data_IF_036767146528
#
_entry.id   IF_036767146528
#
_cell.length_a   1.000
_cell.length_b   1.000
_cell.length_c   1.000
_cell.angle_alpha   90.00
_cell.angle_beta   90.00
_cell.angle_gamma   90.00
#
_symmetry.space_group_name_H-M   'P 1'
#
loop_
_entity.id
_entity.type
_entity.pdbx_description
1 polymer ?
#
# COMPACT_ATOMS: atom_id res chain seq x y z
N UNK A 1 23.67 13.25 -48.18
CA UNK A 1 22.74 11.89 -47.53
C UNK A 1 23.61 10.87 -47.79
N UNK A 2 24.47 10.26 -47.29
CA UNK A 2 25.09 8.98 -47.47
C UNK A 2 24.17 7.79 -47.33
N UNK A 3 23.36 6.93 -48.15
CA UNK A 3 22.63 5.82 -48.06
C UNK A 3 22.95 4.61 -46.69
N UNK A 4 22.41 4.32 -45.81
CA UNK A 4 22.71 3.24 -44.70
C UNK A 4 22.60 1.76 -45.81
N UNK A 5 23.98 1.72 -45.86
CA UNK A 5 23.96 -0.14 -46.71
C UNK A 5 23.84 -1.27 -46.17
N UNK A 6 23.44 -2.11 -46.65
CA UNK A 6 22.71 -3.05 -45.93
C UNK A 6 23.65 -4.37 -45.99
N UNK A 7 24.24 -4.99 -44.50
CA UNK A 7 25.38 -5.21 -44.61
C UNK A 7 24.98 -7.18 -45.59
N UNK A 8 25.66 -7.81 -46.51
CA UNK A 8 25.64 -8.79 -47.28
C UNK A 8 25.14 -10.13 -46.27
N UNK A 9 25.03 -11.09 -47.12
CA UNK A 9 25.09 -12.15 -46.57
C UNK A 9 26.09 -12.68 -46.07
N UNK A 10 26.99 -12.41 -46.60
CA UNK A 10 28.50 -12.98 -46.35
C UNK A 10 29.01 -11.76 -45.31
N UNK A 11 28.91 -10.82 -45.07
CA UNK A 11 28.82 -9.54 -44.02
C UNK A 11 28.56 -10.29 -42.45
N UNK A 12 26.91 -10.77 -42.62
CA UNK A 12 26.12 -10.86 -41.07
C UNK A 12 26.81 -12.21 -41.18
N UNK A 13 27.46 -13.30 -41.99
CA UNK A 13 27.85 -14.55 -41.43
C UNK A 13 29.33 -14.21 -40.95
N UNK A 14 29.93 -13.61 -40.99
CA UNK A 14 31.63 -13.03 -40.72
C UNK A 14 30.99 -12.30 -38.89
N UNK A 15 30.18 -11.43 -39.18
CA UNK A 15 29.69 -10.59 -37.79
C UNK A 15 29.49 -11.93 -37.35
N UNK A 16 28.70 -12.75 -37.34
CA UNK A 16 27.79 -13.76 -36.70
C UNK A 16 29.13 -14.59 -35.90
N UNK A 17 30.37 -15.11 -36.80
CA UNK A 17 31.34 -15.98 -36.88
C UNK A 17 31.96 -14.71 -35.54
N UNK A 18 32.05 -13.88 -36.24
CA UNK A 18 33.55 -12.76 -35.21
C UNK A 18 32.59 -12.91 -33.55
N UNK A 19 31.29 -12.49 -33.53
CA UNK A 19 30.49 -12.74 -32.53
C UNK A 19 30.85 -14.04 -31.78
N UNK A 20 30.89 -15.27 -31.92
CA UNK A 20 30.99 -16.51 -31.05
C UNK A 20 32.47 -16.67 -31.00
N UNK A 21 33.39 -16.26 -32.19
CA UNK A 21 34.77 -15.89 -30.93
C UNK A 21 34.93 -15.06 -30.35
N UNK A 22 34.00 -14.28 -30.15
CA UNK A 22 34.65 -12.79 -28.81
C UNK A 22 33.83 -13.18 -27.81
N UNK A 23 32.68 -14.03 -27.60
CA UNK A 23 32.47 -14.71 -26.31
C UNK A 23 32.49 -15.65 -25.84
N UNK A 24 33.49 -16.78 -26.85
CA UNK A 24 34.73 -17.61 -26.01
C UNK A 24 35.72 -17.45 -25.69
N UNK A 25 36.53 -15.72 -26.54
CA UNK A 25 37.20 -14.82 -25.56
C UNK A 25 37.44 -14.32 -24.55
N UNK A 26 36.18 -13.81 -24.23
CA UNK A 26 35.34 -13.30 -22.91
C UNK A 26 35.52 -14.16 -21.80
N UNK A 27 35.02 -15.52 -22.59
CA UNK A 27 34.46 -16.51 -21.09
C UNK A 27 36.00 -16.88 -21.02
N UNK A 28 37.19 -17.07 -21.84
CA UNK A 28 38.34 -17.45 -21.53
C UNK A 28 39.10 -16.64 -20.70
N UNK A 29 38.67 -15.22 -20.84
CA UNK A 29 39.35 -14.49 -20.07
C UNK A 29 38.51 -13.94 -19.34
N UNK A 30 37.56 -14.56 -18.26
CA UNK A 30 37.12 -14.15 -17.13
C UNK A 30 37.83 -14.71 -16.44
N UNK A 31 37.95 -13.77 -14.89
CA UNK A 31 39.01 -14.35 -13.83
C UNK A 31 37.93 -15.83 -13.34
N UNK A 32 38.56 -16.22 -12.62
CA UNK A 32 38.45 -17.67 -12.16
C UNK A 32 37.30 -17.34 -10.65
N UNK A 33 37.15 -18.01 -10.11
CA UNK A 33 35.99 -18.38 -8.79
C UNK A 33 37.29 -17.75 -7.54
N UNK A 34 38.59 -18.38 -7.79
CA UNK A 34 39.60 -18.23 -7.14
C UNK A 34 40.27 -16.69 -7.09
N UNK A 35 40.04 -15.83 -8.12
CA UNK A 35 40.56 -14.28 -8.68
C UNK A 35 40.41 -13.85 -6.99
N UNK A 36 40.97 -12.88 -6.84
CA UNK A 36 41.06 -11.93 -5.27
C UNK A 36 40.04 -11.06 -5.39
N UNK A 37 39.92 -10.65 -6.97
CA UNK A 37 38.89 -9.25 -7.21
C UNK A 37 37.78 -9.94 -6.79
N UNK A 38 36.92 -10.87 -8.18
CA UNK A 38 35.90 -11.84 -7.96
C UNK A 38 35.44 -12.16 -6.41
N UNK A 39 36.78 -12.99 -5.52
CA UNK A 39 36.41 -12.93 -3.68
C UNK A 39 35.98 -11.53 -3.27
N UNK A 40 36.70 -10.57 -3.73
CA UNK A 40 36.15 -9.53 -3.26
C UNK A 40 34.91 -8.41 -3.26
N UNK A 41 34.32 -8.92 -4.50
CA UNK A 41 33.32 -8.69 -4.88
C UNK A 41 31.91 -9.14 -4.51
N UNK A 42 32.10 -10.80 -4.62
CA UNK A 42 31.31 -11.47 -3.68
C UNK A 42 31.64 -11.17 -2.16
N UNK A 43 32.33 -10.91 -1.63
CA UNK A 43 32.38 -10.64 -0.28
C UNK A 43 31.53 -9.42 0.00
N UNK A 44 31.32 -8.11 -0.56
CA UNK A 44 30.77 -7.02 -0.90
C UNK A 44 29.42 -7.49 -1.30
N UNK A 45 29.33 -8.30 -2.05
CA UNK A 45 27.72 -8.80 -2.63
C UNK A 45 27.14 -9.14 -1.14
N UNK A 46 27.70 -9.91 -0.35
CA UNK A 46 26.97 -10.64 0.71
C UNK A 46 27.32 -9.83 1.53
N UNK A 47 27.86 -9.55 1.92
CA UNK A 47 27.87 -7.83 3.25
C UNK A 47 26.82 -7.07 2.52
N UNK A 48 26.54 -6.37 1.52
CA UNK A 48 25.49 -5.53 1.33
C UNK A 48 23.91 -6.49 0.95
N UNK A 49 23.92 -8.33 1.06
CA UNK A 49 22.85 -8.93 0.98
C UNK A 49 22.33 -8.80 2.61
N UNK A 50 23.37 -9.33 3.58
CA UNK A 50 23.37 -9.33 4.66
C UNK A 50 22.96 -7.59 5.15
N UNK A 51 23.05 -6.53 5.28
CA UNK A 51 22.72 -5.85 5.52
C UNK A 51 21.17 -4.99 5.29
N UNK A 52 21.27 -5.59 3.64
CA UNK A 52 19.39 -5.29 3.24
C UNK A 52 18.70 -6.19 3.69
N UNK A 53 19.23 -7.54 4.62
CA UNK A 53 18.28 -8.46 4.97
C UNK A 53 17.54 -7.86 6.38
N UNK A 54 18.88 -7.26 6.93
CA UNK A 54 18.59 -6.93 8.38
C UNK A 54 17.70 -5.33 8.54
N UNK A 55 17.77 -4.57 7.16
CA UNK A 55 17.11 -3.73 7.33
C UNK A 55 15.65 -4.14 6.73
N UNK A 56 15.25 -5.23 6.08
CA UNK A 56 13.63 -5.20 5.55
C UNK A 56 13.40 -6.31 6.85
N UNK A 57 14.01 -6.68 7.73
CA UNK A 57 13.40 -7.48 8.66
C UNK A 57 12.91 -6.18 10.10
N UNK A 58 13.75 -5.24 10.19
CA UNK A 58 13.37 -4.16 10.80
C UNK A 58 12.50 -3.57 10.51
N UNK A 59 12.33 -3.15 9.05
CA UNK A 59 10.80 -2.44 8.09
C UNK A 59 9.85 -3.34 8.21
N UNK A 60 9.71 -4.83 8.32
CA UNK A 60 8.54 -5.53 8.66
C UNK A 60 8.11 -5.38 9.89
N UNK A 61 9.05 -6.13 10.68
CA UNK A 61 8.44 -5.17 12.29
C UNK A 61 7.89 -4.01 12.41
N UNK A 62 8.14 -3.00 11.67
CA UNK A 62 7.36 -1.43 12.51
C UNK A 62 6.37 -2.24 11.50
N UNK A 63 6.45 -2.59 10.21
CA UNK A 63 4.96 -2.17 9.61
C UNK A 63 3.96 -3.21 10.33
N UNK A 64 4.37 -4.26 10.96
CA UNK A 64 3.25 -5.62 11.17
C UNK A 64 2.93 -4.34 12.52
N UNK A 65 3.61 -3.83 13.27
CA UNK A 65 3.08 -2.50 15.21
C UNK A 65 2.30 -1.53 14.01
N UNK A 66 2.68 -0.89 12.76
CA UNK A 66 1.84 -0.05 12.65
C UNK A 66 0.48 -0.45 11.84
N UNK A 67 0.34 -1.42 11.39
CA UNK A 67 -1.26 -2.58 10.76
C UNK A 67 -1.71 -2.99 12.09
N UNK A 68 -1.14 -3.13 13.54
CA UNK A 68 -2.03 -3.25 14.44
C UNK A 68 -2.11 -2.02 14.82
N UNK A 69 -1.74 -0.93 15.58
CA UNK A 69 -2.47 0.01 15.44
C UNK A 69 -3.31 0.76 14.68
N UNK A 70 -3.40 0.67 13.57
CA UNK A 70 -4.10 1.01 12.14
C UNK A 70 -5.43 0.71 12.62
N UNK A 71 -5.40 -0.92 12.74
CA UNK A 71 -6.45 -1.98 12.95
C UNK A 71 -7.13 -1.28 14.19
N UNK A 72 -6.86 -1.45 15.64
CA UNK A 72 -7.08 -1.06 16.81
C UNK A 72 -7.75 0.54 16.31
N UNK A 73 -7.01 1.45 16.12
CA UNK A 73 -7.88 2.73 15.67
C UNK A 73 -8.82 2.18 14.82
N UNK A 74 -9.17 1.86 13.63
CA UNK A 74 -10.18 1.86 13.02
C UNK A 74 -11.34 0.99 13.90
N UNK A 75 -11.13 -0.01 14.28
CA UNK A 75 -12.09 -0.70 15.27
C UNK A 75 -12.58 0.14 16.54
N UNK A 76 -11.93 1.25 17.40
CA UNK A 76 -12.31 2.09 18.17
C UNK A 76 -13.67 3.35 17.72
N UNK A 77 -13.14 3.89 16.37
CA UNK A 77 -13.36 4.71 15.21
C UNK A 77 -14.54 4.52 14.89
N UNK A 78 -15.08 2.99 14.53
CA UNK A 78 -16.46 2.24 14.54
C UNK A 78 -17.03 2.41 15.43
N UNK A 79 -16.54 1.59 16.92
CA UNK A 79 -17.01 1.84 17.65
C UNK A 79 -17.79 2.88 18.32
N UNK A 80 -16.64 4.24 17.96
CA UNK A 80 -17.15 5.48 18.36
C UNK A 80 -18.74 5.88 17.67
N UNK A 81 -18.08 6.10 16.71
CA UNK A 81 -19.46 6.09 15.28
C UNK A 81 -20.46 5.24 15.53
N UNK A 82 -20.62 3.89 15.91
CA UNK A 82 -22.20 2.84 16.16
C UNK A 82 -22.52 4.18 17.25
N UNK A 83 -21.98 4.14 18.23
CA UNK A 83 -22.49 4.94 19.49
C UNK A 83 -22.87 5.99 19.51
N UNK A 84 -22.11 7.18 18.65
CA UNK A 84 -22.93 8.38 18.03
C UNK A 84 -23.99 8.13 17.70
N UNK A 85 -24.20 7.08 16.39
CA UNK A 85 -25.55 6.87 15.61
C UNK A 85 -26.68 6.48 16.47
N UNK A 86 -26.48 5.64 17.93
CA UNK A 86 -27.85 5.29 18.69
C UNK A 86 -28.10 6.93 19.43
N UNK A 87 -26.90 7.47 19.89
CA UNK A 87 -27.27 8.68 20.94
C UNK A 87 -28.38 9.64 20.02
N UNK A 88 -27.70 9.45 18.47
CA UNK A 88 -28.49 10.65 17.80
C UNK A 88 -30.00 10.16 17.64
N UNK A 89 -30.15 9.06 17.59
CA UNK A 89 -31.83 8.06 16.88
C UNK A 89 -32.27 8.40 18.57
N UNK A 90 -31.70 8.05 19.69
CA UNK A 90 -31.96 8.54 20.77
C UNK A 90 -32.56 9.19 21.26
N UNK A 91 -31.70 11.00 20.80
CA UNK A 91 -32.05 12.43 20.80
C UNK A 91 -32.73 12.47 20.12
N UNK A 92 -33.11 11.91 18.97
CA UNK A 92 -34.13 12.22 18.13
C UNK A 92 -35.24 11.69 18.67
N UNK A 93 -35.81 10.60 19.06
CA UNK A 93 -36.39 10.30 19.76
C UNK A 93 -37.49 11.14 20.89
N UNK A 94 -36.43 11.90 21.46
CA UNK A 94 -36.78 12.06 22.74
C UNK A 94 -37.50 13.72 22.62
N UNK A 95 -36.66 14.51 21.45
CA UNK A 95 -37.33 14.85 20.81
C UNK A 95 -38.49 15.03 19.96
N UNK A 96 -39.25 13.92 19.34
CA UNK A 96 -40.07 13.52 18.85
C UNK A 96 -41.09 13.23 20.15
N UNK A 97 -40.67 12.71 21.08
CA UNK A 97 -42.13 12.60 22.37
C UNK A 97 -41.95 14.05 22.97
N UNK A 98 -41.51 15.03 22.99
CA UNK A 98 -41.51 16.42 23.87
C UNK A 98 -42.24 17.23 22.79
N UNK A 99 -41.38 17.04 21.57
CA UNK A 99 -43.09 17.74 20.39
C UNK A 99 -44.39 17.10 20.54
N UNK A 100 -44.43 15.54 20.52
CA UNK A 100 -45.90 15.10 20.77
C UNK A 100 -46.76 15.52 21.83
N UNK A 101 -45.78 15.81 22.93
CA UNK A 101 -46.52 15.90 24.72
C UNK A 101 -46.78 17.09 24.56
N UNK A 102 -45.70 18.22 23.63
CA UNK A 102 -46.58 19.72 23.55
C UNK A 102 -47.65 19.96 22.86
N UNK A 103 -47.88 18.87 21.58
CA UNK A 103 -48.99 19.10 20.86
C UNK A 103 -49.91 18.33 21.66
N UNK A 104 -50.16 17.33 22.43
CA UNK A 104 -51.09 16.92 23.33
C UNK A 104 -51.45 18.07 24.31
N UNK A 105 -50.77 18.95 25.03
CA UNK A 105 -50.96 19.62 25.75
C UNK A 105 -52.00 20.86 25.29
N UNK A 106 -51.48 21.12 23.94
CA UNK A 106 -52.11 22.30 22.87
C UNK A 106 -53.63 21.65 22.65
N UNK A 107 -53.79 20.33 22.50
CA UNK A 107 -55.17 19.84 22.15
C UNK A 107 -55.89 19.96 23.02
N UNK A 108 -55.61 19.39 24.14
CA UNK A 108 -56.57 19.43 25.74
C UNK A 108 -56.48 20.85 26.34
N UNK A 109 -55.73 21.42 25.59
CA UNK A 109 -56.34 23.41 26.40
C UNK A 109 -57.30 24.03 25.51
N UNK A 110 -57.33 23.16 23.97
CA UNK A 110 -58.14 23.87 22.83
C UNK A 110 -59.77 23.21 23.18
N UNK A 111 -59.80 22.21 23.52
CA UNK A 111 -60.63 20.93 24.05
C UNK A 111 -61.46 21.56 25.20
N UNK A 112 -60.62 22.03 26.58
CA UNK A 112 -61.26 22.82 27.75
C UNK A 112 -61.79 24.10 27.15
N UNK A 113 -61.14 25.22 26.42
CA UNK A 113 -61.93 25.91 25.88
C UNK A 113 -63.11 25.94 24.90
N UNK A 114 -62.89 24.91 24.51
CA UNK A 114 -64.24 24.94 23.36
C UNK A 114 -65.48 24.29 23.98
N UNK A 115 -65.56 23.61 25.53
CA UNK A 115 -66.53 23.18 26.33
C UNK A 115 -67.23 24.08 27.37
N UNK A 116 -66.29 25.41 27.65
CA UNK A 116 -66.30 26.24 27.95
C UNK A 116 -67.27 27.56 27.62
N UNK A 117 -67.50 27.27 26.23
CA UNK A 117 -68.09 27.91 25.53
C UNK A 117 -69.96 27.50 24.98
#
# INVERSE_FOLDING_TARGET
>A
MSGFKEPSFADRQKAAQQARKDILNKFRAQPGPDDPEVAKRRAEREAQAAERAKAKEAREAAKAEQKAREAQAAAEAAAQLAREKEEAIAREAALEAERKAARDARYAARKTKGKKR
#
